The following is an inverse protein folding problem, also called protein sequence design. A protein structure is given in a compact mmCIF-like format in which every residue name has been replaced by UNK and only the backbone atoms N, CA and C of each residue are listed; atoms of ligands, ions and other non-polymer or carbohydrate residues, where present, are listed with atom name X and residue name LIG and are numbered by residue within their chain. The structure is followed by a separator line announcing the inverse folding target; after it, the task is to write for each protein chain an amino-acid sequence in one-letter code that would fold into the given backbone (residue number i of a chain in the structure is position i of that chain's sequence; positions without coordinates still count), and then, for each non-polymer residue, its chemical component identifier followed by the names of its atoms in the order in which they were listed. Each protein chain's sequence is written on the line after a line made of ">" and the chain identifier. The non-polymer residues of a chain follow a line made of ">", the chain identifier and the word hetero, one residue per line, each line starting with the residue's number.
data_IF_434421852764
#
_entry.id   IF_434421852764
#
_cell.length_a   1.000
_cell.length_b   1.000
_cell.length_c   1.000
_cell.angle_alpha   90.00
_cell.angle_beta   90.00
_cell.angle_gamma   90.00
#
_symmetry.space_group_name_H-M   'P 1'
#
loop_
_entity.id
_entity.type
_entity.pdbx_description
1 polymer ?
#
# COMPACT_ATOMS: atom_id res chain seq x y z
N UNK A 1 49.35 21.78 -34.23
CA UNK A 1 48.89 22.97 -35.56
C UNK A 1 47.56 22.95 -35.76
N UNK A 2 47.49 23.79 -35.14
CA UNK A 2 46.40 25.04 -35.59
C UNK A 2 44.94 24.04 -36.32
N UNK A 3 44.05 24.60 -35.83
CA UNK A 3 43.48 26.01 -35.44
C UNK A 3 41.97 25.69 -34.74
N UNK A 4 41.77 26.67 -34.19
CA UNK A 4 41.27 27.58 -33.31
C UNK A 4 39.65 28.68 -34.59
N UNK A 5 38.18 28.30 -34.35
CA UNK A 5 37.77 29.36 -34.74
C UNK A 5 36.36 29.82 -34.36
N UNK A 6 35.96 30.78 -33.58
CA UNK A 6 34.98 30.92 -33.19
C UNK A 6 33.44 31.44 -33.91
N UNK A 7 32.35 31.21 -32.97
CA UNK A 7 31.27 32.32 -33.48
C UNK A 7 30.08 31.85 -32.54
N UNK A 8 30.58 32.56 -31.80
CA UNK A 8 29.36 33.56 -30.97
C UNK A 8 28.42 34.78 -32.07
N UNK A 9 27.08 34.51 -32.09
CA UNK A 9 26.06 35.10 -32.36
C UNK A 9 25.09 34.53 -32.20
N UNK A 10 24.20 35.25 -31.38
CA UNK A 10 22.94 35.35 -31.46
C UNK A 10 21.66 34.87 -30.94
N UNK A 11 21.83 35.48 -29.11
CA UNK A 11 20.54 35.58 -27.71
C UNK A 11 21.02 36.97 -27.66
N UNK A 12 20.77 38.11 -28.35
CA UNK A 12 20.09 39.43 -27.68
C UNK A 12 19.05 39.63 -29.14
N UNK A 13 17.46 39.52 -28.89
CA UNK A 13 16.98 40.41 -29.84
C UNK A 13 15.47 39.67 -29.78
N UNK A 14 14.97 39.69 -28.26
CA UNK A 14 13.37 39.50 -28.23
C UNK A 14 12.92 39.62 -26.42
N UNK A 15 13.72 40.75 -26.53
CA UNK A 15 13.05 41.78 -25.07
C UNK A 15 12.90 43.63 -25.33
N UNK A 16 11.91 43.46 -26.17
CA UNK A 16 11.56 44.76 -26.40
C UNK A 16 10.10 44.72 -27.15
N UNK A 17 9.48 44.40 -26.48
CA UNK A 17 7.89 45.18 -26.68
C UNK A 17 6.91 44.56 -25.75
N UNK A 18 6.46 45.33 -24.86
CA UNK A 18 5.27 45.81 -24.48
C UNK A 18 5.15 46.78 -23.49
N UNK A 19 5.03 47.84 -23.60
CA UNK A 19 4.71 48.69 -23.25
C UNK A 19 3.50 49.11 -22.15
N UNK A 20 3.27 50.04 -21.02
CA UNK A 20 2.39 50.16 -20.21
C UNK A 20 1.23 50.85 -20.81
N UNK A 21 0.03 50.82 -20.30
CA UNK A 21 -0.78 51.40 -20.28
C UNK A 21 -2.29 51.11 -20.67
N UNK A 22 -2.98 50.31 -19.86
CA UNK A 22 -5.07 50.15 -19.63
C UNK A 22 -4.72 49.78 -18.22
N UNK A 23 -5.42 51.24 -17.62
CA UNK A 23 -6.02 51.16 -16.68
C UNK A 23 -7.57 50.97 -16.98
N UNK A 24 -8.50 49.99 -16.67
CA UNK A 24 -9.60 50.31 -16.82
C UNK A 24 -10.61 49.39 -15.57
N UNK A 25 -10.65 50.38 -14.70
CA UNK A 25 -11.56 50.42 -13.61
C UNK A 25 -13.18 49.87 -13.83
N UNK A 26 -13.47 48.66 -13.79
CA UNK A 26 -15.28 48.32 -13.75
C UNK A 26 -15.32 47.54 -12.86
N UNK A 27 -16.50 47.61 -11.72
CA UNK A 27 -16.63 46.86 -10.92
C UNK A 27 -17.25 45.35 -11.49
N UNK A 28 -16.90 43.97 -11.18
CA UNK A 28 -17.21 43.07 -11.52
C UNK A 28 -18.47 42.53 -10.33
N UNK A 29 -19.19 42.51 -11.34
CA UNK A 29 -20.88 42.11 -10.86
C UNK A 29 -20.67 40.67 -10.03
N UNK A 30 -20.99 39.87 -9.46
CA UNK A 30 -21.23 39.19 -8.86
C UNK A 30 -22.29 38.90 -9.04
N UNK A 31 -22.12 37.46 -9.52
CA UNK A 31 -23.56 37.10 -10.11
C UNK A 31 -24.03 36.09 -8.92
N UNK A 32 -24.84 35.85 -8.02
CA UNK A 32 -25.73 34.99 -6.99
C UNK A 32 -25.32 33.49 -7.71
N UNK A 33 -24.70 32.61 -7.62
CA UNK A 33 -24.86 31.28 -7.19
C UNK A 33 -25.92 30.80 -6.35
N UNK A 34 -26.91 31.06 -6.40
CA UNK A 34 -28.28 30.47 -5.22
C UNK A 34 -28.17 29.03 -5.52
N UNK A 35 -27.14 27.88 -4.95
CA UNK A 35 -27.53 26.53 -4.62
C UNK A 35 -28.67 26.45 -3.51
N UNK A 36 -29.37 25.51 -3.87
CA UNK A 36 -30.48 24.98 -3.01
C UNK A 36 -30.21 24.73 -1.58
N UNK A 37 -30.38 25.59 -0.44
CA UNK A 37 -29.80 25.10 0.90
C UNK A 37 -30.89 24.14 1.60
N UNK A 38 -31.54 23.11 0.76
CA UNK A 38 -32.47 22.24 1.11
C UNK A 38 -31.69 20.72 1.33
N UNK A 39 -30.30 20.55 2.08
CA UNK A 39 -29.73 19.40 2.49
C UNK A 39 -28.88 19.25 3.76
N UNK A 40 -29.14 20.12 5.07
CA UNK A 40 -28.23 20.37 6.38
C UNK A 40 -29.26 21.29 7.27
N UNK A 41 -30.53 20.42 7.28
CA UNK A 41 -30.75 20.29 8.39
C UNK A 41 -30.55 19.75 9.83
N UNK A 42 -29.77 19.44 10.94
CA UNK A 42 -29.26 18.53 11.60
C UNK A 42 -30.82 18.10 11.82
N UNK A 43 -30.95 17.30 11.39
CA UNK A 43 -32.57 15.99 12.29
C UNK A 43 -31.60 15.23 13.28
N UNK A 44 -32.25 16.29 14.56
CA UNK A 44 -31.44 15.13 15.83
C UNK A 44 -31.95 13.65 15.56
N UNK A 45 -31.60 12.92 14.80
CA UNK A 45 -31.59 11.45 15.00
C UNK A 45 -30.62 10.66 16.24
N UNK A 46 -30.86 10.97 17.05
CA UNK A 46 -30.20 9.79 18.21
C UNK A 46 -30.27 8.91 17.30
N UNK A 47 -28.68 8.68 17.14
CA UNK A 47 -27.95 7.12 16.77
C UNK A 47 -28.34 6.69 18.19
N UNK A 48 -29.09 5.49 17.75
CA UNK A 48 -29.06 4.63 19.37
C UNK A 48 -28.36 3.72 19.34
N UNK A 49 -26.91 4.72 20.33
CA UNK A 49 -25.77 3.37 21.06
C UNK A 49 -26.45 2.67 21.99
N UNK A 50 -26.60 1.33 21.72
CA UNK A 50 -27.52 0.70 22.95
C UNK A 50 -26.42 0.95 24.13
N UNK A 51 -26.87 1.46 25.05
CA UNK A 51 -25.92 1.41 26.10
C UNK A 51 -26.77 -0.02 27.17
N UNK A 52 -26.37 -1.24 27.00
CA UNK A 52 -26.64 -2.08 28.05
C UNK A 52 -25.64 -2.08 28.93
N UNK A 53 -26.46 -2.00 30.08
CA UNK A 53 -25.32 -1.86 31.17
C UNK A 53 -25.26 -3.49 31.51
N UNK A 54 -23.95 -4.02 30.98
CA UNK A 54 -23.06 -5.24 31.14
C UNK A 54 -22.99 -5.18 32.82
N UNK A 55 -24.19 -6.40 33.56
CA UNK A 55 -23.75 -6.63 35.08
C UNK A 55 -22.72 -7.58 34.96
N UNK A 56 -21.40 -7.88 35.89
CA UNK A 56 -20.60 -8.83 35.61
C UNK A 56 -21.16 -9.80 36.24
N UNK A 57 -21.27 -10.61 35.58
CA UNK A 57 -21.91 -12.68 35.83
C UNK A 57 -20.74 -12.88 35.18
N UNK A 58 -19.72 -14.24 35.88
CA UNK A 58 -18.89 -15.11 35.26
C UNK A 58 -19.95 -16.10 34.50
N UNK A 59 -19.74 -15.80 33.22
CA UNK A 59 -19.96 -16.88 32.08
C UNK A 59 -20.87 -15.75 31.22
N UNK A 60 -20.08 -14.99 30.57
CA UNK A 60 -20.77 -13.78 29.58
C UNK A 60 -21.14 -14.94 28.28
N UNK A 61 -22.38 -14.50 27.76
CA UNK A 61 -22.47 -14.80 26.70
C UNK A 61 -21.58 -14.70 25.31
N UNK A 62 -21.12 -15.77 24.92
CA UNK A 62 -20.34 -15.29 23.93
C UNK A 62 -20.49 -14.63 22.90
N UNK A 63 -20.20 -13.85 22.12
CA UNK A 63 -20.42 -12.74 21.76
C UNK A 63 -21.16 -13.73 20.17
N UNK A 64 -23.26 -13.09 19.99
CA UNK A 64 -23.29 -13.82 19.13
C UNK A 64 -22.69 -13.25 17.59
N UNK A 65 -22.49 -14.20 17.03
CA UNK A 65 -21.35 -14.42 15.57
C UNK A 65 -22.88 -12.83 15.03
N UNK A 66 -21.78 -11.66 14.64
CA UNK A 66 -22.72 -10.66 13.82
C UNK A 66 -23.26 -11.72 12.78
N UNK A 67 -24.65 -11.25 12.79
CA UNK A 67 -25.55 -12.57 11.05
C UNK A 67 -24.81 -12.44 10.35
N UNK A 68 -24.31 -13.28 9.73
CA UNK A 68 -23.52 -13.72 8.24
C UNK A 68 -24.38 -12.49 7.26
N UNK A 69 -23.21 -12.18 6.57
CA UNK A 69 -24.51 -11.25 5.57
C UNK A 69 -24.83 -12.05 4.61
N UNK A 70 -26.26 -11.43 4.33
CA UNK A 70 -27.27 -12.54 3.04
C UNK A 70 -26.60 -12.81 2.15
N UNK A 71 -26.68 -13.57 1.77
CA UNK A 71 -26.01 -14.06 0.46
C UNK A 71 -26.53 -13.38 -0.37
N UNK A 72 -26.06 -13.05 -1.89
CA UNK A 72 -26.55 -12.26 -2.65
C UNK A 72 -27.19 -13.00 -4.02
N UNK A 73 -28.11 -12.81 -4.73
CA UNK A 73 -28.88 -13.60 -5.24
C UNK A 73 -28.13 -14.16 -7.17
N UNK A 74 -26.94 -14.73 -6.50
CA UNK A 74 -26.19 -15.15 -7.76
C UNK A 74 -26.45 -16.59 -7.46
N UNK A 75 -26.17 -17.10 -9.05
CA UNK A 75 -26.41 -18.81 -9.21
C UNK A 75 -25.12 -19.37 -8.83
N UNK A 76 -25.70 -20.73 -8.79
CA UNK A 76 -24.49 -21.61 -8.49
C UNK A 76 -24.41 -22.03 -9.31
N UNK A 77 -22.54 -22.93 -8.93
CA UNK A 77 -22.00 -22.96 -10.19
C UNK A 77 -22.41 -24.91 -10.20
N UNK A 78 -22.53 -25.11 -11.57
CA UNK A 78 -23.40 -25.99 -11.95
C UNK A 78 -22.22 -27.07 -12.73
N UNK A 79 -22.83 -28.36 -13.03
CA UNK A 79 -21.54 -29.41 -14.09
C UNK A 79 -21.42 -28.97 -15.45
N UNK A 80 -22.71 -28.33 -15.99
CA UNK A 80 -22.13 -27.35 -17.09
C UNK A 80 -21.38 -26.23 -17.64
N UNK A 81 -21.33 -25.65 -16.39
CA UNK A 81 -20.47 -24.41 -15.90
C UNK A 81 -19.14 -25.22 -15.75
N UNK A 82 -18.67 -26.56 -15.11
CA UNK A 82 -17.38 -26.84 -14.60
C UNK A 82 -17.07 -27.30 -16.43
N UNK A 83 -18.10 -27.89 -16.45
CA UNK A 83 -17.21 -28.04 -18.27
C UNK A 83 -16.41 -27.36 -18.97
N UNK A 84 -18.07 -26.01 -19.05
CA UNK A 84 -17.09 -24.79 -19.41
C UNK A 84 -15.91 -24.59 -19.21
N UNK A 85 -15.39 -24.73 -17.73
CA UNK A 85 -14.34 -24.01 -17.24
C UNK A 85 -12.96 -24.96 -17.50
N UNK A 86 -13.42 -25.85 -17.46
CA UNK A 86 -11.97 -27.14 -17.89
C UNK A 86 -11.98 -27.52 -19.34
N UNK A 87 -13.16 -27.16 -20.07
CA UNK A 87 -12.71 -26.35 -21.69
C UNK A 87 -11.62 -25.55 -21.96
N UNK A 88 -12.12 -24.47 -21.37
CA UNK A 88 -11.62 -22.98 -21.18
C UNK A 88 -9.83 -23.09 -20.92
N UNK A 89 -9.78 -23.40 -19.93
CA UNK A 89 -8.82 -23.80 -18.85
C UNK A 89 -8.34 -25.21 -18.40
N UNK A 90 -7.56 -26.27 -19.68
CA UNK A 90 -7.65 -27.57 -19.11
C UNK A 90 -6.29 -27.68 -18.01
N UNK A 91 -7.02 -28.48 -17.15
CA UNK A 91 -5.99 -28.57 -16.01
C UNK A 91 -5.87 -27.76 -14.75
N UNK A 92 -6.61 -26.97 -15.04
CA UNK A 92 -6.34 -25.00 -14.64
C UNK A 92 -7.28 -24.54 -14.10
N UNK A 93 -9.13 -25.39 -14.00
CA UNK A 93 -10.19 -25.72 -13.05
C UNK A 93 -10.24 -26.55 -12.42
N UNK A 94 -9.86 -25.72 -10.80
CA UNK A 94 -9.53 -26.92 -9.51
C UNK A 94 -10.42 -26.91 -9.01
N UNK A 95 -11.24 -27.96 -8.51
CA UNK A 95 -11.92 -27.99 -7.68
C UNK A 95 -12.12 -29.45 -6.61
N UNK A 96 -10.74 -29.64 -6.22
CA UNK A 96 -10.02 -30.72 -5.15
C UNK A 96 -9.98 -29.44 -3.70
N UNK A 97 -10.74 -29.93 -2.93
CA UNK A 97 -10.98 -29.09 -1.44
C UNK A 97 -9.86 -28.77 -0.82
N UNK A 98 -8.85 -29.82 -1.03
CA UNK A 98 -7.43 -29.74 -0.06
C UNK A 98 -6.47 -28.76 -1.00
N UNK A 99 -6.71 -28.59 -2.37
CA UNK A 99 -6.31 -27.27 -3.10
C UNK A 99 -7.10 -26.47 -2.79
N UNK A 100 -7.80 -26.14 -2.61
CA UNK A 100 -8.63 -24.99 -2.20
C UNK A 100 -8.72 -24.03 -1.09
N UNK A 101 -8.81 -24.56 -0.04
CA UNK A 101 -8.37 -24.60 1.64
C UNK A 101 -7.52 -23.08 1.69
N UNK A 102 -6.05 -23.10 1.24
CA UNK A 102 -5.14 -22.22 1.08
C UNK A 102 -6.33 -20.79 0.56
N UNK A 103 -6.93 -21.00 -0.31
CA UNK A 103 -7.01 -19.61 -1.20
C UNK A 103 -9.02 -19.70 -0.81
N UNK A 104 -9.18 -20.40 0.42
CA UNK A 104 -10.80 -19.87 0.85
C UNK A 104 -10.38 -19.71 2.50
N UNK A 105 -9.26 -19.14 2.96
CA UNK A 105 -8.90 -18.85 4.34
C UNK A 105 -7.58 -17.43 3.78
N UNK A 106 -8.08 -16.44 4.89
CA UNK A 106 -7.27 -15.30 4.57
C UNK A 106 -5.98 -15.20 5.50
N UNK A 107 -4.62 -14.84 4.61
CA UNK A 107 -3.57 -14.73 6.24
C UNK A 107 -3.44 -14.88 7.35
N UNK A 108 -4.50 -14.18 8.19
CA UNK A 108 -4.88 -14.10 9.30
C UNK A 108 -5.67 -14.98 9.85
N UNK A 109 -5.94 -16.08 8.93
CA UNK A 109 -7.26 -16.91 9.31
C UNK A 109 -8.10 -16.22 9.98
N UNK A 110 -8.58 -15.45 9.92
CA UNK A 110 -9.83 -14.12 10.67
C UNK A 110 -11.07 -14.54 9.53
N UNK A 111 -10.74 -14.77 8.16
CA UNK A 111 -11.90 -15.10 7.36
C UNK A 111 -11.90 -16.43 6.93
N UNK A 112 -12.72 -17.15 6.66
CA UNK A 112 -12.94 -17.75 6.22
C UNK A 112 -14.15 -18.03 4.70
N UNK A 113 -13.78 -18.56 3.33
CA UNK A 113 -15.01 -18.48 2.43
C UNK A 113 -15.19 -20.07 2.21
N UNK A 114 -16.23 -20.43 1.17
CA UNK A 114 -16.95 -21.35 0.50
C UNK A 114 -16.80 -21.85 -0.55
N UNK A 115 -15.25 -21.16 -1.55
CA UNK A 115 -15.68 -21.53 -2.82
C UNK A 115 -15.58 -22.99 -3.58
N UNK A 116 -15.84 -23.54 -4.06
CA UNK A 116 -16.21 -25.10 -4.73
C UNK A 116 -15.09 -25.14 -5.98
N UNK A 117 -14.77 -23.59 -6.51
CA UNK A 117 -14.04 -23.56 -7.84
C UNK A 117 -12.86 -22.54 -7.97
N UNK A 118 -11.45 -22.82 -8.00
CA UNK A 118 -10.62 -21.92 -8.39
C UNK A 118 -10.16 -22.15 -9.90
N UNK A 119 -10.17 -21.04 -10.28
CA UNK A 119 -9.38 -20.44 -11.87
C UNK A 119 -8.57 -20.05 -12.07
N UNK A 120 -7.39 -20.60 -12.86
CA UNK A 120 -6.15 -20.17 -12.75
C UNK A 120 -5.78 -19.92 -14.18
N UNK A 121 -6.03 -18.66 -15.00
CA UNK A 121 -5.85 -18.43 -16.74
C UNK A 121 -4.71 -18.01 -16.15
N UNK A 122 -3.69 -18.15 -17.52
CA UNK A 122 -2.44 -17.90 -17.96
C UNK A 122 -2.20 -16.47 -18.99
N UNK A 123 -3.35 -16.11 -19.51
CA UNK A 123 -3.59 -15.00 -20.65
C UNK A 123 -5.01 -14.13 -20.12
N UNK A 124 -4.49 -12.51 -20.67
CA UNK A 124 -5.97 -11.49 -20.16
C UNK A 124 -7.63 -12.31 -21.26
N UNK A 125 -6.71 -13.38 -22.13
CA UNK A 125 -8.10 -13.87 -23.25
C UNK A 125 -8.82 -14.65 -22.69
N UNK A 126 -8.13 -15.35 -21.52
CA UNK A 126 -8.84 -16.51 -20.44
C UNK A 126 -9.47 -15.58 -19.31
N UNK A 127 -9.03 -14.63 -18.94
CA UNK A 127 -9.82 -13.90 -17.99
C UNK A 127 -11.23 -13.48 -18.79
N UNK A 128 -11.25 -13.02 -19.81
CA UNK A 128 -12.04 -12.25 -20.39
C UNK A 128 -13.34 -13.43 -20.95
N UNK A 129 -12.63 -14.80 -21.49
CA UNK A 129 -13.98 -15.58 -21.76
C UNK A 129 -14.41 -15.84 -20.13
N UNK A 130 -13.83 -16.03 -19.02
CA UNK A 130 -14.49 -16.43 -17.98
C UNK A 130 -15.52 -15.60 -17.63
N UNK A 131 -15.00 -14.01 -17.34
CA UNK A 131 -15.81 -13.10 -16.90
C UNK A 131 -16.92 -13.13 -17.33
N UNK A 132 -16.99 -13.09 -19.71
CA UNK A 132 -18.04 -12.85 -19.78
C UNK A 132 -18.99 -14.20 -19.76
N UNK A 133 -18.48 -15.34 -19.26
CA UNK A 133 -19.50 -16.35 -19.15
C UNK A 133 -19.81 -16.53 -17.23
N UNK A 134 -19.02 -15.84 -16.71
CA UNK A 134 -20.20 -15.71 -15.12
C UNK A 134 -20.73 -14.30 -15.76
N UNK A 135 -20.82 -13.52 -15.92
CA UNK A 135 -21.58 -12.36 -16.48
C UNK A 135 -22.84 -13.00 -17.20
N UNK A 136 -23.23 -13.55 -18.23
CA UNK A 136 -23.95 -14.21 -18.77
C UNK A 136 -24.84 -15.03 -17.99
N UNK A 137 -24.03 -15.96 -16.98
CA UNK A 137 -24.67 -17.32 -15.94
C UNK A 137 -24.97 -16.45 -14.67
N UNK A 138 -25.20 -15.19 -14.90
CA UNK A 138 -25.05 -14.65 -12.82
C UNK A 138 -23.84 -15.23 -11.81
N UNK A 139 -22.53 -15.25 -12.01
CA UNK A 139 -21.73 -16.06 -11.40
C UNK A 139 -20.67 -15.23 -10.99
N UNK A 140 -20.73 -15.49 -9.36
CA UNK A 140 -20.36 -14.28 -8.69
C UNK A 140 -18.29 -14.77 -8.60
N UNK A 141 -17.86 -14.14 -8.85
CA UNK A 141 -15.99 -14.40 -9.10
C UNK A 141 -15.01 -13.49 -7.82
N UNK A 142 -14.74 -13.88 -7.41
CA UNK A 142 -13.66 -13.14 -6.23
C UNK A 142 -12.07 -13.39 -6.75
N UNK A 143 -11.95 -11.76 -7.79
CA UNK A 143 -10.33 -11.70 -8.05
C UNK A 143 -9.34 -12.10 -6.95
N UNK A 144 -8.12 -12.91 -6.70
CA UNK A 144 -7.08 -13.36 -5.74
C UNK A 144 -5.64 -13.18 -6.39
N UNK A 145 -5.00 -12.48 -5.61
CA UNK A 145 -3.30 -12.35 -5.73
C UNK A 145 -2.89 -13.30 -4.95
N UNK A 146 -1.83 -13.17 -4.43
CA UNK A 146 -1.21 -13.76 -3.59
C UNK A 146 -1.92 -14.01 -1.90
N UNK A 147 -3.21 -13.80 -1.79
CA UNK A 147 -3.94 -14.00 -0.62
C UNK A 147 -3.02 -13.48 0.79
N UNK A 148 -2.43 -12.27 0.37
CA UNK A 148 -1.47 -11.75 1.35
C UNK A 148 -2.75 -10.45 2.21
N UNK A 149 -3.64 -10.20 2.27
CA UNK A 149 -4.22 -9.08 2.64
C UNK A 149 -4.67 -9.25 3.90
N UNK A 150 -4.63 -8.44 4.66
CA UNK A 150 -4.64 -8.51 6.43
C UNK A 150 -6.33 -8.46 6.89
N UNK A 151 -7.09 -8.14 5.82
CA UNK A 151 -8.57 -7.66 6.56
C UNK A 151 -9.91 -8.63 5.53
N UNK A 152 -9.46 -9.80 5.13
CA UNK A 152 -10.09 -10.54 4.11
C UNK A 152 -10.62 -10.30 2.95
N UNK A 153 -10.29 -9.29 1.96
CA UNK A 153 -10.44 -8.64 1.25
C UNK A 153 -10.42 -9.70 -0.25
N UNK A 154 -9.70 -10.83 0.24
CA UNK A 154 -9.17 -11.85 -0.74
C UNK A 154 -9.81 -13.09 -1.16
N UNK A 155 -10.58 -12.76 0.07
CA UNK A 155 -10.99 -14.07 0.09
C UNK A 155 -12.79 -14.05 -0.37
N UNK A 156 -13.55 -15.18 -0.55
CA UNK A 156 -14.80 -15.60 -1.03
C UNK A 156 -15.39 -15.19 0.47
N UNK A 157 -16.39 -14.39 0.39
CA UNK A 157 -17.64 -14.52 1.63
C UNK A 157 -18.47 -15.63 1.71
N UNK A 158 -18.70 -16.38 0.57
CA UNK A 158 -19.70 -17.76 0.36
C UNK A 158 -18.95 -18.34 -0.71
N UNK A 159 -19.88 -18.92 -1.72
CA UNK A 159 -19.21 -19.35 -2.49
C UNK A 159 -18.90 -19.02 -4.42
N UNK A 160 -18.24 -18.26 -4.19
CA UNK A 160 -17.97 -17.36 -4.97
C UNK A 160 -16.57 -18.04 -5.52
N UNK A 161 -16.47 -18.10 -7.27
CA UNK A 161 -15.48 -18.33 -7.48
C UNK A 161 -14.21 -17.70 -7.59
N UNK A 162 -13.31 -18.61 -7.24
CA UNK A 162 -11.78 -17.81 -6.97
C UNK A 162 -11.20 -17.63 -8.14
N UNK A 163 -11.27 -16.63 -8.63
CA UNK A 163 -10.14 -16.33 -9.90
C UNK A 163 -8.60 -15.80 -9.52
N UNK A 164 -7.91 -16.61 -9.75
CA UNK A 164 -5.99 -16.41 -8.95
C UNK A 164 -4.89 -15.88 -10.38
N UNK A 165 -4.39 -14.74 -10.01
CA UNK A 165 -3.85 -14.14 -11.18
C UNK A 165 -1.96 -15.54 -11.27
N UNK A 166 -1.78 -16.49 -10.04
CA UNK A 166 -1.09 -16.72 -10.29
C UNK A 166 -0.35 -17.90 -10.87
N UNK A 167 -0.76 -17.94 -12.62
CA UNK A 167 -0.07 -18.34 -13.52
C UNK A 167 0.14 -17.11 -14.85
N UNK A 168 -0.09 -15.66 -14.36
CA UNK A 168 -0.07 -14.57 -14.94
C UNK A 168 1.05 -13.69 -14.48
N UNK A 169 2.64 -14.15 -14.67
CA UNK A 169 3.75 -14.44 -13.62
C UNK A 169 4.82 -13.93 -14.90
N UNK A 170 4.42 -13.38 -16.03
CA UNK A 170 5.69 -13.39 -16.53
C UNK A 170 5.69 -11.80 -16.86
N UNK A 171 6.81 -10.95 -17.10
CA UNK A 171 7.62 -9.94 -17.64
C UNK A 171 7.38 -9.89 -18.75
N UNK A 172 6.93 -8.87 -19.06
CA UNK A 172 6.63 -8.49 -20.39
C UNK A 172 7.41 -7.36 -21.39
N UNK A 173 8.02 -6.46 -20.67
CA UNK A 173 9.12 -5.65 -20.89
C UNK A 173 9.61 -4.88 -19.94
N UNK A 174 10.94 -4.37 -20.14
CA UNK A 174 11.31 -3.34 -19.32
C UNK A 174 12.51 -2.35 -19.98
N UNK A 175 12.42 -1.52 -20.31
CA UNK A 175 13.17 -0.06 -20.91
C UNK A 175 13.96 0.25 -20.23
N UNK A 176 14.87 0.10 -20.24
CA UNK A 176 16.20 0.48 -19.17
C UNK A 176 16.89 2.06 -19.29
N UNK A 177 16.21 2.39 -20.30
CA UNK A 177 16.40 3.78 -20.44
C UNK A 177 15.61 5.40 -19.72
N UNK A 178 13.91 4.43 -20.02
CA UNK A 178 12.93 5.30 -18.92
C UNK A 178 12.66 4.62 -17.61
N UNK A 179 13.49 3.44 -17.52
CA UNK A 179 12.78 2.73 -16.02
C UNK A 179 11.68 2.38 -16.34
N UNK A 180 10.59 1.55 -17.38
CA UNK A 180 9.40 1.33 -17.01
C UNK A 180 9.30 -0.20 -17.52
N UNK A 181 9.25 -0.81 -16.05
CA UNK A 181 8.50 -2.41 -16.44
C UNK A 181 6.82 -2.66 -16.58
N UNK A 182 6.54 -3.30 -17.71
CA UNK A 182 6.01 -4.16 -17.83
C UNK A 182 5.53 -5.99 -17.73
N UNK A 183 4.36 -5.79 -16.62
CA UNK A 183 4.62 -7.32 -16.46
C UNK A 183 2.91 -7.62 -16.35
N UNK A 184 2.75 -8.92 -16.09
CA UNK A 184 1.77 -9.53 -15.91
C UNK A 184 1.24 -9.22 -14.00
N UNK A 185 -0.20 -9.52 -13.96
CA UNK A 185 -0.98 -8.97 -12.56
C UNK A 185 -0.24 -10.10 -11.27
N UNK A 186 -0.14 -11.58 -11.83
CA UNK A 186 0.40 -12.46 -11.08
C UNK A 186 2.15 -12.49 -10.51
N UNK A 187 2.65 -11.63 -11.49
CA UNK A 187 4.33 -11.16 -10.89
C UNK A 187 4.39 -11.44 -9.14
N UNK A 188 4.89 -11.87 -8.85
CA UNK A 188 5.29 -11.45 -7.58
C UNK A 188 6.34 -10.49 -7.16
N UNK A 189 6.13 -10.04 -6.21
CA UNK A 189 6.81 -8.85 -6.02
C UNK A 189 8.07 -8.84 -5.76
N UNK A 190 8.88 -9.77 -4.81
CA UNK A 190 10.27 -10.24 -5.03
C UNK A 190 11.17 -10.49 -6.59
N UNK A 191 10.07 -11.26 -7.21
CA UNK A 191 10.77 -11.82 -8.33
C UNK A 191 10.67 -10.95 -9.11
N UNK A 192 10.21 -9.44 -9.27
CA UNK A 192 10.44 -8.45 -9.80
C UNK A 192 11.29 -7.39 -9.37
N UNK A 193 11.38 -7.24 -8.19
CA UNK A 193 12.71 -6.91 -7.34
C UNK A 193 13.89 -7.14 -7.92
N UNK A 194 14.06 -8.15 -7.54
CA UNK A 194 15.64 -9.22 -8.14
C UNK A 194 16.10 -9.32 -9.66
N UNK A 195 14.72 -8.97 -10.33
CA UNK A 195 14.60 -8.74 -12.10
C UNK A 195 15.05 -7.14 -12.31
N UNK A 196 14.97 -6.62 -11.29
CA UNK A 196 15.08 -5.06 -11.43
C UNK A 196 16.65 -5.04 -11.20
N UNK A 197 16.80 -5.63 -9.98
CA UNK A 197 18.33 -5.62 -9.18
C UNK A 197 19.44 -5.66 -10.13
N UNK A 198 18.82 -6.38 -10.78
CA UNK A 198 20.23 -6.97 -12.04
C UNK A 198 20.30 -6.13 -12.96
N UNK A 199 19.58 -4.87 -13.29
CA UNK A 199 19.53 -4.14 -14.46
C UNK A 199 19.76 -2.59 -13.56
N UNK A 200 20.39 -2.25 -12.21
CA UNK A 200 20.50 -1.60 -11.39
C UNK A 200 19.08 -0.40 -11.22
N UNK A 201 18.06 -1.09 -11.22
CA UNK A 201 17.00 -0.42 -10.52
C UNK A 201 16.37 -1.59 -9.48
N UNK A 202 15.23 -0.30 -8.77
CA UNK A 202 14.44 -1.14 -7.95
C UNK A 202 12.90 -1.03 -8.01
N UNK A 203 12.07 -2.12 -7.34
CA UNK A 203 11.06 -1.22 -7.47
C UNK A 203 10.80 -0.41 -6.75
N UNK A 204 9.74 0.53 -6.56
CA UNK A 204 9.21 1.87 -5.59
C UNK A 204 8.42 1.35 -4.82
N UNK A 205 8.03 0.11 -4.86
CA UNK A 205 7.23 -0.90 -3.58
C UNK A 205 7.61 -1.82 -2.43
N UNK A 206 8.11 -1.56 -1.33
CA UNK A 206 8.45 -2.64 -0.82
C UNK A 206 7.76 -2.84 0.55
N UNK A 207 7.37 -4.39 0.51
CA UNK A 207 6.16 -4.71 1.19
C UNK A 207 7.05 -6.22 2.11
N UNK A 208 6.30 -6.43 3.34
CA UNK A 208 6.93 -7.54 4.15
C UNK A 208 6.56 -8.66 3.42
N UNK A 209 4.94 -8.53 3.15
CA UNK A 209 4.75 -9.62 2.21
C UNK A 209 5.10 -10.30 0.59
N UNK A 210 6.43 -9.72 0.58
CA UNK A 210 7.16 -9.67 -0.91
C UNK A 210 7.22 -10.73 -1.64
N UNK A 211 7.61 -11.89 -0.64
CA UNK A 211 7.47 -12.95 -1.23
C UNK A 211 6.25 -13.49 -1.76
N UNK A 212 5.27 -13.44 -1.84
CA UNK A 212 4.00 -13.74 -1.65
C UNK A 212 2.92 -12.96 -2.71
N UNK A 213 3.08 -11.47 -2.27
CA UNK A 213 1.91 -10.70 -2.85
C UNK A 213 2.12 -10.50 -4.44
N UNK A 214 1.05 -10.55 -5.49
CA UNK A 214 1.27 -10.16 -6.60
C UNK A 214 0.90 -8.87 -7.27
N UNK A 215 1.75 -8.39 -7.97
CA UNK A 215 1.51 -6.98 -8.44
C UNK A 215 0.14 -6.42 -8.71
N UNK A 216 -0.58 -7.35 -9.28
CA UNK A 216 -1.90 -6.88 -9.58
C UNK A 216 -2.90 -6.45 -8.21
N UNK A 217 -2.51 -7.67 -7.35
CA UNK A 217 -3.02 -7.16 -6.05
C UNK A 217 -3.05 -5.75 -5.60
N UNK A 218 -1.47 -5.55 -5.30
CA UNK A 218 -0.92 -4.67 -4.83
C UNK A 218 -1.44 -3.40 -5.24
N UNK A 219 -1.62 -2.89 -6.57
CA UNK A 219 -2.18 -2.19 -7.54
C UNK A 219 -3.89 -2.29 -7.25
N UNK A 220 -4.49 -3.44 -6.88
CA UNK A 220 -5.81 -3.60 -6.57
C UNK A 220 -6.12 -3.03 -5.02
N UNK A 221 -5.41 -2.66 -4.48
CA UNK A 221 -5.06 -1.95 -2.69
C UNK A 221 -4.52 -0.40 -2.57
N UNK A 222 -3.86 -0.21 -3.89
CA UNK A 222 -3.09 1.19 -4.03
C UNK A 222 -2.30 0.86 -2.80
N UNK A 223 -1.36 -0.02 -2.92
CA UNK A 223 -0.34 -0.49 -1.73
C UNK A 223 0.86 0.91 -1.54
N UNK A 224 0.87 1.56 -0.49
CA UNK A 224 1.73 2.37 -0.08
C UNK A 224 3.74 1.71 0.05
N UNK A 225 3.52 0.63 0.90
CA UNK A 225 4.71 0.23 2.00
C UNK A 225 5.81 0.98 2.23
N UNK A 226 6.93 0.80 2.47
CA UNK A 226 7.80 0.88 3.18
C UNK A 226 8.41 2.53 2.89
N UNK A 227 8.71 2.72 1.60
CA UNK A 227 8.92 3.30 0.89
C UNK A 227 7.77 4.91 0.37
N UNK A 228 6.71 4.68 0.82
CA UNK A 228 6.00 5.54 0.73
C UNK A 228 6.47 7.06 0.49
N UNK A 229 6.92 7.31 1.72
CA UNK A 229 7.51 8.90 1.68
C UNK A 229 8.14 9.18 0.58
N UNK A 230 8.80 8.33 -0.44
CA UNK A 230 9.78 8.61 -0.88
C UNK A 230 8.94 8.94 -2.65
N UNK A 231 8.58 7.24 -2.71
CA UNK A 231 7.96 7.08 -4.04
C UNK A 231 6.50 7.44 -4.32
N UNK A 232 5.98 7.37 -3.23
CA UNK A 232 4.34 7.29 -3.02
C UNK A 232 3.86 6.08 -3.06
N UNK A 233 2.87 6.44 -2.93
CA UNK A 233 1.39 4.82 -3.39
C UNK A 233 1.54 4.55 -4.88
N UNK A 234 1.86 3.06 -5.16
CA UNK A 234 1.53 2.76 -6.68
C UNK A 234 0.56 3.78 -7.88
N UNK A 235 -0.47 4.49 -6.91
CA UNK A 235 -1.32 5.11 -7.81
C UNK A 235 -0.47 6.07 -8.29
N UNK A 236 1.10 6.95 -7.72
CA UNK A 236 1.95 7.83 -8.16
C UNK A 236 2.81 7.28 -9.68
N UNK A 237 3.09 5.45 -9.06
CA UNK A 237 3.85 5.25 -9.93
C UNK A 237 3.86 4.36 -11.37
N UNK A 238 2.08 3.37 -11.23
CA UNK A 238 1.94 2.99 -12.27
C UNK A 238 1.41 3.90 -13.25
N UNK A 239 1.71 3.70 -14.52
CA UNK A 239 1.59 4.44 -15.72
C UNK A 239 0.41 3.98 -16.36
N UNK A 240 0.06 2.79 -16.67
CA UNK A 240 -1.04 1.82 -17.25
C UNK A 240 -1.08 0.73 -16.54
N UNK A 241 -2.26 0.08 -16.99
CA UNK A 241 -3.49 -1.12 -16.74
C UNK A 241 -3.69 -1.71 -18.27
N UNK A 242 -3.92 -2.80 -17.95
CA UNK A 242 -4.66 -3.57 -18.28
C UNK A 242 -5.89 -4.31 -17.96
N UNK A 243 -6.93 -4.16 -17.89
CA UNK A 243 -8.10 -4.59 -17.17
C UNK A 243 -9.19 -5.28 -17.68
N UNK A 244 -9.99 -6.71 -17.50
CA UNK A 244 -10.52 -7.10 -17.82
C UNK A 244 -12.90 -6.39 -16.85
N UNK A 245 -13.17 -6.27 -17.89
CA UNK A 245 -14.59 -5.77 -17.02
C UNK A 245 -15.51 -6.77 -16.54
N UNK A 246 -16.28 -6.98 -16.20
CA UNK A 246 -17.20 -8.04 -15.26
C UNK A 246 -17.83 -8.63 -16.36
N UNK A 247 -17.92 -7.75 -17.50
CA UNK A 247 -18.55 -8.25 -19.38
C UNK A 247 -17.83 -8.83 -20.23
N UNK A 248 -16.57 -9.06 -19.18
CA UNK A 248 -15.27 -9.82 -20.03
C UNK A 248 -14.48 -8.42 -21.61
N UNK A 249 -15.06 -7.42 -21.30
CA UNK A 249 -14.26 -6.66 -22.40
C UNK A 249 -13.11 -6.41 -21.99
N UNK A 250 -12.02 -6.12 -22.68
CA UNK A 250 -10.93 -5.76 -21.92
C UNK A 250 -10.57 -3.97 -22.40
N UNK A 251 -10.25 -3.77 -21.26
CA UNK A 251 -9.87 -2.08 -21.30
C UNK A 251 -7.90 -2.17 -21.28
N UNK A 252 -7.96 -1.85 -22.48
CA UNK A 252 -6.30 -1.38 -22.69
C UNK A 252 -6.17 -0.05 -22.91
N UNK A 253 -5.06 0.03 -21.15
CA UNK A 253 -4.61 1.72 -20.76
C UNK A 253 -3.62 0.76 -20.56
N UNK A 254 -2.17 0.26 -20.91
CA UNK A 254 -1.03 -0.43 -20.97
C UNK A 254 0.14 0.80 -21.70
N UNK A 255 -0.28 1.97 -20.96
CA UNK A 255 0.76 3.09 -21.53
C UNK A 255 2.14 3.04 -21.21
N UNK A 256 3.47 3.34 -21.75
CA UNK A 256 4.52 3.32 -20.66
C UNK A 256 4.68 5.02 -21.22
N UNK A 257 4.19 5.66 -21.12
CA UNK A 257 4.46 7.19 -21.18
C UNK A 257 4.45 7.81 -19.79
N UNK A 258 5.35 8.83 -19.40
CA UNK A 258 5.61 8.98 -18.24
C UNK A 258 4.08 10.63 -17.95
N UNK A 259 4.03 11.30 -19.23
CA UNK A 259 3.34 12.54 -19.47
C UNK A 259 1.93 11.75 -20.39
N UNK A 260 0.60 11.42 -20.28
CA UNK A 260 -0.09 11.27 -21.01
C UNK A 260 -1.24 12.23 -20.45
N UNK A 261 -1.44 13.03 -21.56
CA UNK A 261 -2.72 14.39 -20.78
C UNK A 261 -3.96 14.07 -21.74
N UNK A 262 -4.07 13.00 -22.47
CA UNK A 262 -5.27 12.58 -23.55
C UNK A 262 -6.61 11.98 -22.99
N UNK A 263 -7.59 12.48 -22.79
CA UNK A 263 -8.91 12.50 -21.87
C UNK A 263 -8.89 11.97 -20.39
N UNK A 264 -9.52 11.43 -20.40
CA UNK A 264 -9.81 11.19 -18.67
C UNK A 264 -8.74 9.82 -18.34
N UNK A 265 -7.90 9.71 -17.28
CA UNK A 265 -6.93 9.02 -17.30
C UNK A 265 -8.05 7.68 -16.24
N UNK A 266 -8.40 6.32 -16.94
CA UNK A 266 -9.42 5.45 -16.89
C UNK A 266 -8.81 4.23 -15.32
N UNK A 267 -7.19 4.43 -15.95
CA UNK A 267 -6.49 3.33 -14.99
C UNK A 267 -6.83 3.82 -13.59
N UNK A 268 -7.07 5.46 -12.88
CA UNK A 268 -7.14 5.49 -11.53
C UNK A 268 -8.60 5.09 -11.15
N UNK A 269 -9.18 4.29 -11.93
CA UNK A 269 -11.00 3.91 -11.29
C UNK A 269 -9.92 2.38 -10.68
N UNK A 270 -9.38 1.85 -11.31
CA UNK A 270 -9.13 0.04 -10.38
C UNK A 270 -7.93 0.42 -9.80
N UNK A 271 -7.41 1.29 -9.85
CA UNK A 271 -6.01 1.53 -8.42
C UNK A 271 -6.59 1.89 -6.79
N UNK A 272 -6.63 0.77 -6.65
CA UNK A 272 -7.62 1.17 -5.04
C UNK A 272 -9.31 0.20 -5.29
N UNK A 273 -9.32 -0.13 -6.21
CA UNK A 273 -10.92 -1.11 -6.74
C UNK A 273 -10.96 -2.40 -5.90
N UNK A 274 -10.06 -2.64 -5.57
CA UNK A 274 -10.48 -3.86 -5.17
C UNK A 274 -10.87 -5.43 -5.62
N UNK A 275 -10.89 -4.94 -7.09
CA UNK A 275 -11.43 -5.96 -8.34
C UNK A 275 -12.80 -5.73 -8.20
N UNK A 276 -13.47 -4.95 -7.38
CA UNK A 276 -14.88 -4.65 -7.71
C UNK A 276 -15.48 -4.11 -9.09
N UNK A 277 -14.34 -3.47 -9.73
CA UNK A 277 -15.01 -2.89 -10.94
C UNK A 277 -14.36 -3.63 -12.26
N UNK A 278 -13.41 -4.84 -11.76
CA UNK A 278 -12.60 -5.78 -13.01
C UNK A 278 -11.47 -5.98 -12.27
N UNK A 279 -10.36 -7.08 -13.53
CA UNK A 279 -9.77 -7.72 -13.11
C UNK A 279 -8.32 -7.39 -13.25
N UNK A 280 -7.62 -6.71 -13.05
CA UNK A 280 -6.16 -6.17 -13.45
C UNK A 280 -5.33 -7.52 -14.01
N UNK A 281 -5.03 -7.19 -15.00
CA UNK A 281 -4.23 -8.52 -15.87
C UNK A 281 -3.04 -8.28 -16.08
N UNK A 282 -2.54 -6.88 -16.67
CA UNK A 282 -1.31 -6.01 -16.79
C UNK A 282 -0.92 -4.73 -16.03
N UNK A 283 0.24 -4.91 -15.41
CA UNK A 283 0.78 -3.39 -15.43
C UNK A 283 1.92 -2.81 -15.57
N UNK A 284 2.31 -1.63 -15.96
CA UNK A 284 3.13 -0.32 -16.53
C UNK A 284 3.39 0.01 -15.20
N UNK A 285 5.09 0.21 -14.51
CA UNK A 285 5.33 0.81 -13.57
C UNK A 285 6.53 1.23 -13.86
N UNK A 286 6.47 2.81 -13.21
CA UNK A 286 7.78 3.44 -13.23
C UNK A 286 8.58 2.83 -12.04
N UNK A 287 10.11 2.53 -12.18
CA UNK A 287 11.12 1.93 -11.83
C UNK A 287 11.87 2.93 -11.34
N UNK A 288 12.97 3.32 -10.52
CA UNK A 288 13.65 4.39 -9.87
C UNK A 288 15.01 3.78 -9.89
N UNK A 289 16.40 4.02 -10.02
CA UNK A 289 17.31 3.70 -10.53
C UNK A 289 17.61 2.96 -8.89
N UNK A 290 18.68 1.93 -8.57
CA UNK A 290 19.01 1.30 -7.60
C UNK A 290 20.03 2.53 -6.75
N UNK A 291 19.63 2.75 -5.18
CA UNK A 291 20.57 3.67 -4.86
C UNK A 291 21.89 3.26 -4.64
N UNK A 292 22.76 3.96 -4.36
CA UNK A 292 24.40 3.65 -4.43
C UNK A 292 24.68 3.64 -2.92
N UNK A 293 24.03 4.03 -2.29
CA UNK A 293 24.25 4.39 -0.86
C UNK A 293 22.58 4.29 0.06
N UNK A 294 22.31 3.07 0.97
CA UNK A 294 21.42 2.87 1.89
C UNK A 294 22.07 3.21 3.44
N UNK A 295 21.40 4.15 4.24
CA UNK A 295 21.36 3.95 5.48
C UNK A 295 20.22 3.83 6.38
N UNK A 296 20.14 3.02 7.47
CA UNK A 296 19.10 3.26 8.07
C UNK A 296 19.50 2.90 8.87
N UNK A 297 18.73 4.04 10.35
CA UNK A 297 18.76 4.53 11.77
C UNK A 297 17.87 4.31 12.49
N UNK A 298 17.82 3.75 14.07
CA UNK A 298 16.55 3.66 14.80
C UNK A 298 17.38 4.54 15.64
N UNK A 299 15.81 4.82 16.15
CA UNK A 299 16.62 6.32 17.19
C UNK A 299 15.22 6.31 17.98
N UNK A 300 15.65 6.89 19.43
CA UNK A 300 14.64 6.42 20.88
C UNK A 300 14.32 8.15 20.76
N UNK A 301 12.90 8.23 21.46
CA UNK A 301 11.88 9.69 21.82
C UNK A 301 11.41 9.65 22.64
N UNK A 302 10.96 10.19 23.73
CA UNK A 302 10.28 10.00 25.25
C UNK A 302 8.75 10.60 24.62
N UNK A 303 8.23 11.26 23.45
CA UNK A 303 7.12 11.42 23.53
C UNK A 303 6.93 11.91 21.64
N UNK A 304 5.85 11.64 21.43
CA UNK A 304 5.33 11.81 20.14
C UNK A 304 5.35 13.23 19.24
N UNK A 305 5.24 13.87 20.24
CA UNK A 305 5.52 15.38 19.44
C UNK A 305 7.17 15.95 19.20
N UNK A 306 7.89 14.88 20.13
CA UNK A 306 9.26 14.88 20.03
C UNK A 306 9.88 13.86 18.49
N UNK A 307 8.67 13.09 18.23
CA UNK A 307 8.80 12.33 17.15
C UNK A 307 8.82 13.36 15.39
N UNK A 308 7.20 13.84 16.03
CA UNK A 308 7.04 14.69 15.03
C UNK A 308 7.98 16.08 14.73
N UNK A 309 8.74 16.46 15.62
CA UNK A 309 9.97 17.59 15.20
C UNK A 309 11.01 17.07 14.74
N UNK A 310 11.50 15.48 15.19
CA UNK A 310 12.60 14.74 14.70
C UNK A 310 11.91 14.66 13.06
N UNK A 311 10.45 14.30 13.21
CA UNK A 311 9.84 14.43 11.14
C UNK A 311 10.57 15.62 10.30
N UNK A 312 9.65 16.61 10.97
CA UNK A 312 10.13 17.90 10.40
C UNK A 312 11.49 18.49 10.16
N UNK A 313 12.31 17.78 10.90
CA UNK A 313 13.90 18.20 10.73
C UNK A 313 14.58 17.39 9.95
N UNK A 314 14.01 16.26 10.02
CA UNK A 314 14.24 14.83 9.00
C UNK A 314 14.02 15.16 7.71
N UNK A 315 13.12 15.84 7.46
CA UNK A 315 12.61 16.64 6.62
C UNK A 315 13.02 17.35 5.61
N UNK A 316 13.64 18.68 6.58
CA UNK A 316 14.39 19.70 6.10
C UNK A 316 15.79 19.57 5.80
N UNK A 317 16.83 19.15 6.42
CA UNK A 317 18.18 18.30 6.36
C UNK A 317 18.35 17.04 4.89
N UNK A 318 16.98 15.93 4.88
CA UNK A 318 17.60 14.59 4.67
C UNK A 318 16.53 14.76 3.17
N UNK A 319 15.83 15.97 2.92
CA UNK A 319 14.79 15.91 1.68
C UNK A 319 14.70 15.05 0.74
N UNK A 320 15.99 15.24 -0.31
CA UNK A 320 16.70 14.65 -1.05
C UNK A 320 16.89 13.13 -1.14
N UNK A 321 17.48 12.63 -0.10
CA UNK A 321 17.80 11.18 0.35
C UNK A 321 17.07 10.28 0.86
N UNK A 322 15.75 11.41 1.80
CA UNK A 322 15.00 10.33 2.96
C UNK A 322 14.08 9.49 2.18
N UNK A 323 13.86 8.01 2.55
CA UNK A 323 13.50 7.38 1.68
C UNK A 323 12.31 6.61 2.70
N UNK A 324 11.91 6.76 3.72
CA UNK A 324 11.80 6.22 4.72
C UNK A 324 11.33 6.72 6.16
N UNK A 325 10.52 7.18 6.89
CA UNK A 325 10.41 7.52 8.71
C UNK A 325 9.12 6.79 9.03
N UNK A 326 9.52 5.72 9.85
CA UNK A 326 8.48 4.60 10.54
C UNK A 326 8.36 5.23 11.83
N UNK A 327 7.24 4.89 12.75
CA UNK A 327 7.41 4.36 14.15
C UNK A 327 7.38 3.60 14.48
N UNK A 328 7.42 3.08 16.07
CA UNK A 328 7.18 1.92 16.98
C UNK A 328 6.31 2.53 17.90
N UNK A 329 5.47 2.08 18.98
CA UNK A 329 5.69 2.49 20.73
C UNK A 329 6.24 1.60 21.26
N UNK A 330 6.80 1.90 22.48
CA UNK A 330 6.75 0.77 23.40
C UNK A 330 6.45 -0.47 23.63
N UNK A 331 4.65 -0.24 22.99
CA UNK A 331 4.68 -1.71 23.64
C UNK A 331 4.85 -2.78 22.16
N UNK A 332 5.08 -2.42 21.18
CA UNK A 332 5.51 -3.10 19.75
C UNK A 332 7.40 -3.87 20.58
N UNK A 333 8.10 -3.00 20.52
CA UNK A 333 9.48 -3.61 21.19
C UNK A 333 9.11 -4.69 22.16
N UNK A 334 8.47 -4.17 23.34
CA UNK A 334 8.22 -5.38 24.26
C UNK A 334 7.70 -6.74 23.70
N UNK A 335 6.57 -6.74 22.45
CA UNK A 335 6.16 -7.89 21.73
C UNK A 335 7.28 -8.30 21.11
N UNK A 336 7.97 -8.14 20.39
CA UNK A 336 9.25 -8.21 19.39
C UNK A 336 10.07 -9.07 20.48
N UNK A 337 10.92 -8.66 21.56
CA UNK A 337 11.30 -9.03 22.28
C UNK A 337 11.08 -10.25 23.17
N UNK A 338 9.70 -10.09 23.55
CA UNK A 338 8.87 -11.44 24.15
C UNK A 338 8.82 -12.54 23.29
N UNK A 339 7.90 -12.15 22.33
CA UNK A 339 7.44 -13.28 21.28
C UNK A 339 8.97 -14.12 20.26
N UNK A 340 9.54 -12.75 19.28
CA UNK A 340 10.66 -13.11 18.54
C UNK A 340 11.93 -13.19 18.93
N UNK A 341 12.33 -12.92 20.20
CA UNK A 341 13.96 -12.44 20.28
C UNK A 341 14.55 -11.47 20.40
N UNK A 342 13.84 -10.32 19.41
CA UNK A 342 14.87 -9.46 18.91
C UNK A 342 14.78 -8.74 20.02
N UNK A 343 16.12 -8.46 20.34
CA UNK A 343 16.26 -7.28 21.24
C UNK A 343 16.72 -6.17 21.13
N UNK A 344 15.94 -5.11 21.82
CA UNK A 344 15.98 -3.80 21.36
C UNK A 344 17.75 -3.18 21.31
N UNK A 345 18.53 -2.56 20.08
CA UNK A 345 19.21 -1.83 19.67
C UNK A 345 20.19 -0.83 20.73
N UNK A 346 19.13 -0.31 21.17
CA UNK A 346 19.19 0.95 21.92
C UNK A 346 18.32 1.23 23.61
N UNK A 347 18.39 1.98 23.95
CA UNK A 347 18.10 2.23 25.71
C UNK A 347 16.38 1.94 25.07
N UNK A 348 15.67 1.63 26.49
CA UNK A 348 14.50 2.19 26.25
C UNK A 348 13.37 3.04 26.86
N UNK A 349 12.39 3.47 25.02
CA UNK A 349 12.00 4.50 24.73
C UNK A 349 10.71 4.08 24.66
N UNK A 350 9.74 5.28 25.13
CA UNK A 350 8.11 4.78 24.88
C UNK A 350 7.97 5.18 23.49
N UNK A 351 9.18 6.20 22.48
CA UNK A 351 8.47 5.84 20.77
C UNK A 351 10.19 5.65 20.51
N UNK A 352 9.71 4.80 19.05
CA UNK A 352 11.14 4.75 18.31
C UNK A 352 10.94 4.95 17.20
N UNK A 353 12.11 5.58 16.35
CA UNK A 353 11.91 5.92 14.82
C UNK A 353 12.83 5.07 13.74
N UNK A 354 12.41 4.64 12.82
CA UNK A 354 13.06 4.04 11.51
C UNK A 354 13.27 4.96 10.82
N UNK A 355 14.03 5.64 10.06
CA UNK A 355 14.83 6.44 9.15
C UNK A 355 15.49 5.32 8.88
N UNK A 356 15.00 5.69 6.90
CA UNK A 356 15.73 5.12 5.77
C UNK A 356 16.51 6.78 5.16
N UNK A 357 17.29 6.37 4.78
CA UNK A 357 18.42 7.19 3.52
C UNK A 357 18.58 6.15 2.36
N UNK A 358 18.31 6.76 1.47
CA UNK A 358 18.64 6.09 -0.02
C UNK A 358 19.33 7.52 -1.19
N UNK A 359 20.94 7.52 -1.22
CA UNK A 359 21.16 8.51 -2.25
C UNK A 359 21.77 7.96 -3.30
N UNK A 360 23.24 8.92 -3.61
CA UNK A 360 23.65 8.53 -4.75
C UNK A 360 24.92 8.22 -4.49
N UNK A 361 25.44 9.48 -3.81
CA UNK A 361 27.01 9.42 -3.02
C UNK A 361 27.15 8.78 -1.69
N UNK A 362 27.46 8.07 -1.30
CA UNK A 362 27.62 7.53 0.00
C UNK A 362 28.63 8.59 1.11
N UNK A 363 29.31 9.03 0.60
CA UNK A 363 30.25 10.30 1.38
C UNK A 363 29.18 11.31 1.44
N UNK A 364 28.96 11.86 0.93
CA UNK A 364 27.61 12.86 0.50
C UNK A 364 26.48 12.68 1.59
N UNK A 365 25.96 11.60 1.35
CA UNK A 365 24.83 10.86 2.32
C UNK A 365 25.05 10.96 3.98
N UNK A 366 25.94 10.08 3.98
CA UNK A 366 26.76 10.01 5.75
C UNK A 366 27.06 11.24 6.20
N UNK A 367 27.86 12.00 5.41
CA UNK A 367 27.76 13.79 6.23
C UNK A 367 26.36 14.55 6.29
N UNK A 368 25.53 14.02 5.43
CA UNK A 368 23.91 15.29 5.91
C UNK A 368 23.36 14.19 6.93
N UNK A 369 23.33 12.91 6.78
CA UNK A 369 23.20 12.05 7.89
C UNK A 369 23.39 12.33 9.15
N UNK A 370 25.11 12.40 9.26
CA UNK A 370 25.30 12.85 10.84
C UNK A 370 25.30 14.17 11.20
N UNK A 371 25.08 14.97 10.30
CA UNK A 371 25.03 16.68 10.59
C UNK A 371 23.09 16.52 11.22
N UNK A 372 22.60 15.75 10.45
CA UNK A 372 20.76 15.13 11.39
C UNK A 372 20.71 14.66 12.63
N UNK A 373 22.08 13.83 12.99
CA UNK A 373 21.96 13.27 13.63
C UNK A 373 22.80 14.25 15.32
N UNK A 374 23.47 14.93 14.51
CA UNK A 374 24.01 15.85 15.69
C UNK A 374 23.08 16.48 15.95
N UNK A 375 22.60 17.35 14.94
CA UNK A 375 21.46 18.44 15.60
C UNK A 375 19.74 17.55 16.36
N UNK A 376 19.55 16.96 16.03
CA UNK A 376 18.47 15.66 16.54
C UNK A 376 18.76 15.47 17.81
N UNK A 377 19.86 15.40 18.19
CA UNK A 377 20.27 14.78 19.58
C UNK A 377 20.82 16.40 20.71
N UNK A 378 21.70 17.03 19.77
CA UNK A 378 21.67 18.69 20.91
C UNK A 378 20.49 19.02 20.69
N UNK A 379 19.67 19.33 20.50
CA UNK A 379 18.16 19.69 20.26
C UNK A 379 17.27 18.75 21.83
N UNK A 380 17.81 17.91 21.84
CA UNK A 380 16.66 17.08 22.97
C UNK A 380 15.68 16.38 22.07
N UNK A 381 15.62 16.24 20.85
CA UNK A 381 14.27 15.35 20.10
C UNK A 381 14.69 14.51 20.28
N UNK A 382 15.89 13.59 20.23
CA UNK A 382 15.97 11.98 20.50
C UNK A 382 16.77 11.89 21.72
N UNK A 383 16.60 10.41 22.68
CA UNK A 383 17.50 10.34 23.39
C UNK A 383 18.66 9.53 23.22
N UNK A 384 18.26 8.51 22.23
CA UNK A 384 19.42 7.43 21.64
C UNK A 384 19.22 7.54 20.96
N UNK A 385 20.42 6.44 19.82
CA UNK A 385 20.20 5.87 18.63
C UNK A 385 21.50 5.09 18.07
N UNK A 386 20.75 4.43 16.92
CA UNK A 386 22.10 3.97 16.20
C UNK A 386 21.72 3.79 14.96
N UNK A 387 23.11 3.62 13.81
CA UNK A 387 22.93 4.10 12.55
C UNK A 387 23.29 2.69 12.13
N UNK A 388 22.86 1.90 11.02
CA UNK A 388 23.46 0.49 10.32
C UNK A 388 23.67 1.37 8.43
N UNK A 389 24.58 0.49 8.10
CA UNK A 389 25.07 0.97 7.03
C UNK A 389 25.65 -0.33 6.14
N UNK A 390 25.58 -1.29 6.99
CA UNK A 390 25.83 -2.85 6.05
C UNK A 390 24.52 -3.46 5.91
N UNK A 391 24.01 -4.06 4.80
CA UNK A 391 22.68 -4.88 4.25
C UNK A 391 22.22 -5.80 5.80
N UNK A 392 23.14 -6.57 6.63
CA UNK A 392 22.93 -7.16 7.74
C UNK A 392 22.28 -6.56 9.08
N UNK A 393 22.77 -5.70 9.17
CA UNK A 393 22.30 -4.37 9.90
C UNK A 393 21.28 -3.79 9.74
N UNK A 394 20.89 -3.40 8.28
CA UNK A 394 19.73 -2.69 8.05
C UNK A 394 18.82 -3.50 7.70
N UNK A 395 18.70 -4.78 7.57
CA UNK A 395 17.95 -5.98 7.40
C UNK A 395 17.37 -6.28 8.88
N UNK A 396 18.26 -6.06 9.93
CA UNK A 396 18.12 -6.15 11.24
C UNK A 396 16.84 -5.09 12.27
N UNK A 397 17.12 -4.24 11.54
CA UNK A 397 16.07 -2.88 12.23
C UNK A 397 15.65 -2.80 11.53
N UNK A 398 14.86 -3.01 10.09
CA UNK A 398 13.81 -3.04 9.72
C UNK A 398 13.08 -4.38 9.98
N UNK A 399 13.36 -5.49 10.02
CA UNK A 399 12.65 -6.61 10.96
C UNK A 399 12.44 -6.28 12.39
N UNK A 400 12.46 -5.41 13.16
CA UNK A 400 11.92 -4.94 13.94
C UNK A 400 10.39 -3.96 14.16
N UNK A 401 10.01 -3.29 12.46
CA UNK A 401 9.13 -2.70 11.90
C UNK A 401 8.72 -3.48 11.35
N UNK A 402 9.21 -4.44 10.58
CA UNK A 402 7.95 -5.57 9.90
C UNK A 402 7.44 -6.18 10.60
N UNK A 403 8.20 -7.53 11.57
CA UNK A 403 7.30 -8.28 12.30
C UNK A 403 6.27 -7.68 13.40
N UNK A 404 6.56 -6.34 13.63
CA UNK A 404 5.04 -6.36 14.91
C UNK A 404 3.75 -6.96 14.33
N UNK A 405 3.21 -7.19 13.47
CA UNK A 405 2.04 -7.90 13.21
C UNK A 405 2.45 -9.42 13.38
N UNK A 406 3.60 -10.36 13.14
CA UNK A 406 3.83 -11.53 13.81
C UNK A 406 3.68 -11.64 15.41
N UNK A 407 4.72 -11.06 15.79
CA UNK A 407 4.56 -10.92 17.34
C UNK A 407 3.00 -10.82 17.93
N UNK A 408 2.71 -9.65 17.22
CA UNK A 408 0.99 -9.71 17.94
C UNK A 408 0.43 -11.19 17.74
N UNK A 409 0.37 -12.34 16.23
CA UNK A 409 -0.72 -13.02 16.82
C UNK A 409 -0.36 -14.22 17.85
N UNK A 410 1.24 -14.27 18.14
CA UNK A 410 1.43 -14.48 19.29
C UNK A 410 0.35 -14.52 20.56
N UNK A 411 0.23 -13.70 21.10
CA UNK A 411 -0.81 -12.88 22.12
C UNK A 411 -2.57 -13.55 21.87
N UNK A 412 -2.72 -14.05 20.95
CA UNK A 412 -3.83 -14.70 20.35
C UNK A 412 -4.34 -13.59 18.91
N UNK A 413 -6.01 -13.47 19.15
CA UNK A 413 -6.90 -13.16 17.77
C UNK A 413 -6.03 -11.46 17.77
N UNK A 414 -6.03 -11.05 16.58
CA UNK A 414 -5.22 -9.68 15.95
C UNK A 414 -6.47 -9.12 15.80
N UNK A 415 -6.85 -8.19 15.79
CA UNK A 415 -7.80 -6.94 15.30
C UNK A 415 -6.73 -5.96 14.43
N UNK A 416 -6.84 -5.82 12.92
CA UNK A 416 -5.55 -4.81 12.43
C UNK A 416 -6.66 -3.22 11.70
N UNK A 417 -6.38 -2.76 11.52
CA UNK A 417 -6.34 -1.70 11.60
C UNK A 417 -5.69 -0.41 10.76
N UNK A 418 -5.74 -0.25 9.48
CA UNK A 418 -4.51 0.86 8.39
C UNK A 418 -5.60 1.53 8.15
N UNK A 419 -4.97 2.67 8.72
CA UNK A 419 -6.17 3.72 9.15
C UNK A 419 -5.11 5.24 8.19
N UNK A 420 -5.60 6.30 7.94
CA UNK A 420 -4.72 7.16 7.24
C UNK A 420 -5.46 8.80 8.60
N UNK A 421 -5.13 9.38 9.24
CA UNK A 421 -5.18 10.55 10.09
C UNK A 421 -4.37 11.57 9.93
N UNK A 422 -4.59 12.36 10.26
CA UNK A 422 -3.91 13.67 10.36
C UNK A 422 -2.38 13.30 11.25
N UNK A 423 -1.72 13.66 10.80
CA UNK A 423 0.08 13.17 11.52
C UNK A 423 -0.20 13.80 12.84
N UNK A 424 -0.97 14.81 13.36
CA UNK A 424 -0.49 14.92 14.92
C UNK A 424 -1.88 14.22 15.74
N UNK A 425 -2.42 13.14 15.18
CA UNK A 425 -3.51 12.76 15.87
C UNK A 425 -3.66 11.00 15.59
N UNK A 426 -2.49 10.43 14.84
CA UNK A 426 -2.21 9.66 14.88
C UNK A 426 -1.79 8.51 16.27
N UNK A 427 -1.51 8.65 16.71
CA UNK A 427 -1.12 8.20 18.12
C UNK A 427 -2.22 8.71 19.30
N UNK A 428 -3.41 9.56 18.92
CA UNK A 428 -4.27 9.90 19.71
C UNK A 428 -4.98 9.05 19.90
N UNK A 429 -5.41 8.32 18.49
CA UNK A 429 -6.25 7.18 18.08
C UNK A 429 -5.84 5.68 19.21
N UNK A 430 -4.42 5.42 19.18
CA UNK A 430 -4.08 4.29 19.59
C UNK A 430 -4.28 4.92 21.32
N UNK A 431 -4.12 5.90 21.71
CA UNK A 431 -4.60 6.37 23.44
C UNK A 431 -5.97 6.15 23.64
N UNK A 432 -6.57 6.55 22.73
CA UNK A 432 -8.07 6.00 22.86
C UNK A 432 -8.51 4.87 22.76
N UNK A 433 -7.91 4.34 22.07
CA UNK A 433 -8.50 2.82 22.05
C UNK A 433 -8.02 2.27 23.31
N UNK A 434 -6.66 1.92 23.83
CA UNK A 434 -6.14 1.98 25.34
C UNK A 434 -7.26 2.30 26.38
N UNK A 435 -7.70 3.43 26.24
CA UNK A 435 -8.89 3.69 27.27
C UNK A 435 -10.39 3.44 26.63
N UNK A 436 -10.62 3.05 25.78
CA UNK A 436 -11.52 2.50 25.37
C UNK A 436 -12.15 0.96 25.98
N UNK A 437 -10.94 0.34 25.49
CA UNK A 437 -10.82 -1.09 25.56
C UNK A 437 -10.67 -1.59 26.72
N UNK A 438 -9.72 -1.03 27.43
CA UNK A 438 -9.32 -1.29 28.81
C UNK A 438 -8.63 -2.33 29.08
N UNK A 439 -9.63 -3.61 29.96
CA UNK A 439 -8.71 -4.85 29.94
C UNK A 439 -9.13 -6.10 28.77
N UNK A 440 -10.23 -5.41 28.14
CA UNK A 440 -10.69 -6.30 27.08
C UNK A 440 -10.07 -6.29 25.81
N UNK A 441 -8.45 -5.94 25.68
CA UNK A 441 -7.86 -6.01 24.87
C UNK A 441 -6.23 -6.53 25.94
N UNK A 442 -5.16 -7.17 24.98
CA UNK A 442 -4.35 -7.73 26.24
C UNK A 442 -3.61 -6.66 25.76
N UNK A 443 -3.14 -6.10 23.90
CA UNK A 443 -2.38 -5.19 23.90
C UNK A 443 -3.28 -4.41 23.24
N UNK A 444 -2.66 -2.84 23.41
CA UNK A 444 -3.05 -2.17 21.96
C UNK A 444 -1.66 -0.85 21.91
N UNK A 445 -1.07 -1.53 20.27
CA UNK A 445 -0.20 -0.35 19.56
C UNK A 445 -0.49 -0.18 18.73
N UNK A 446 1.24 0.76 18.47
CA UNK A 446 0.64 2.13 17.48
C UNK A 446 2.01 1.83 16.73
N UNK A 447 2.22 1.27 15.41
CA UNK A 447 2.87 1.92 14.51
C UNK A 447 2.89 1.56 12.77
N UNK A 448 3.49 2.66 12.18
CA UNK A 448 3.21 2.78 10.90
C UNK A 448 4.31 4.17 10.28
N UNK A 449 3.90 4.45 9.13
CA UNK A 449 4.16 6.06 8.96
C UNK A 449 4.06 7.12 9.23
N UNK A 450 4.75 7.70 9.80
CA UNK A 450 4.50 9.60 10.53
C UNK A 450 3.89 10.07 9.25
N UNK A 451 3.81 10.14 8.36
CA UNK A 451 3.33 10.87 7.30
C UNK A 451 1.64 11.24 7.39
N UNK A 452 1.16 10.94 8.21
CA UNK A 452 -0.12 10.83 8.22
C UNK A 452 -1.16 9.40 7.53
N UNK A 453 -0.08 8.16 7.45
CA UNK A 453 -1.19 7.10 7.47
C UNK A 453 -0.13 5.83 8.51
N UNK A 454 -0.86 5.10 9.41
CA UNK A 454 -0.66 4.67 10.55
C UNK A 454 -1.29 2.80 10.37
N UNK A 455 -1.12 1.82 10.17
CA UNK A 455 -1.18 0.66 10.11
C UNK A 455 -1.15 0.01 11.81
#
# INVERSE_FOLDING_TARGET
>A
MAGILHTTLGLRTALRYLSPHCTLSSPARRLPLDFPRQFLSPSSGRCGVCSRKLHAGADGPKPSPAAAPERLPFSRVTQEDLAFFRKTLPGRAITDPDLLEANNVDWLKSVRGFSELLLRPQTTEEVSQILSYCNSRNLAVNPQGGNTGLVGGSVPVYDEIILSTALMNNILTFDGVSGILTCQAGCVLENLSLYLEERDYIMPLDLGAKGSCHIGGNVATNAGGLRLLRYGSLRGTVLGLEVVLADGRVLDCLATLRKDNTGYDLKQLFIGSEGTLGVITAVSILCPRKPKAVNVVFLGCETFEQLLQTFQLCRGMLGEILSAFEFLDRGCMSLLNTHLKLPNPITDCPFYIVIETAGSNPTHDEEKLHNFLEEAMTSSMVTDGTVATEDTKIKALWSMRERVTEALTHDGFTYKYDISLPVERIYQLVTDMKEHLGDRAKNVVGYGHATGTST
#
